data_IF_881623091943
#
_entry.id   IF_881623091943
#
_cell.length_a   1.000
_cell.length_b   1.000
_cell.length_c   1.000
_cell.angle_alpha   90.00
_cell.angle_beta   90.00
_cell.angle_gamma   90.00
#
_symmetry.space_group_name_H-M   'P 1'
#
loop_
_entity.id
_entity.type
_entity.pdbx_description
1 polymer ?
#
# COMPACT_ATOMS: atom_id res chain seq x y z
N UNK A 1 6.12 10.83 17.31
CA UNK A 1 5.95 9.67 16.08
C UNK A 1 4.43 10.09 16.08
N UNK A 2 4.26 9.90 14.25
CA UNK A 2 2.72 10.10 14.33
C UNK A 2 1.99 8.67 14.33
N UNK A 3 1.02 8.62 14.86
CA UNK A 3 0.23 7.24 15.33
C UNK A 3 -0.58 7.37 14.25
N UNK A 4 -0.86 5.89 13.71
CA UNK A 4 -2.42 5.45 13.07
C UNK A 4 -3.60 5.47 13.37
N UNK A 5 -4.53 6.43 13.13
CA UNK A 5 -5.71 6.45 12.46
C UNK A 5 -6.60 5.99 11.66
N UNK A 6 -8.27 5.60 12.63
CA UNK A 6 -8.71 5.24 11.93
C UNK A 6 -9.57 6.19 11.15
N UNK A 7 -9.77 5.29 9.72
CA UNK A 7 -10.30 6.57 8.57
C UNK A 7 -11.62 5.98 8.35
N UNK A 8 -12.21 4.61 8.61
CA UNK A 8 -13.32 3.94 8.56
C UNK A 8 -13.39 2.41 9.19
N UNK A 9 -14.53 2.33 9.69
CA UNK A 9 -14.25 0.73 10.41
C UNK A 9 -16.41 0.45 9.90
N UNK A 10 -16.17 -1.22 9.77
CA UNK A 10 -17.54 -1.55 9.82
C UNK A 10 -17.09 -3.10 10.87
N UNK A 11 -18.37 -3.93 10.19
CA UNK A 11 -18.10 -5.07 10.36
C UNK A 11 -17.05 -6.14 9.52
N UNK A 12 -16.64 -5.62 8.42
CA UNK A 12 -16.24 -6.13 7.27
C UNK A 12 -14.39 -5.56 7.35
N UNK A 13 -14.81 -4.33 7.60
CA UNK A 13 -13.63 -3.39 7.00
C UNK A 13 -12.98 -2.81 7.88
N UNK A 14 -11.92 -2.43 8.02
CA UNK A 14 -10.77 -1.47 8.63
C UNK A 14 -9.90 -1.00 7.87
N UNK A 15 -10.07 0.59 7.96
CA UNK A 15 -9.31 1.47 6.85
C UNK A 15 -8.52 2.20 7.88
N UNK A 16 -7.33 2.53 7.73
CA UNK A 16 -6.40 3.24 8.61
C UNK A 16 -5.40 3.82 7.60
N UNK A 17 -5.19 5.22 8.40
CA UNK A 17 -4.15 6.30 7.82
C UNK A 17 -2.81 5.23 8.23
N UNK A 18 -1.88 4.87 7.98
CA UNK A 18 -0.69 4.51 8.25
C UNK A 18 0.38 5.54 7.60
N UNK A 19 1.17 6.13 8.88
CA UNK A 19 2.22 7.25 9.10
C UNK A 19 3.47 6.62 8.35
N UNK A 20 3.97 7.69 7.53
CA UNK A 20 5.50 7.19 7.41
C UNK A 20 6.42 6.45 8.23
N UNK A 21 7.17 5.48 7.54
CA UNK A 21 8.54 5.29 8.69
C UNK A 21 7.51 3.91 9.70
N UNK A 22 6.47 3.34 9.13
CA UNK A 22 5.79 2.21 10.06
C UNK A 22 5.27 1.14 9.07
N UNK A 23 5.85 0.00 9.41
CA UNK A 23 5.74 -1.51 8.28
C UNK A 23 4.53 -1.52 8.26
N UNK A 24 3.70 -1.49 7.25
CA UNK A 24 2.24 -2.72 7.02
C UNK A 24 1.79 -4.04 8.00
N UNK A 25 3.02 -4.75 7.84
CA UNK A 25 2.69 -5.75 8.70
C UNK A 25 4.43 -6.00 9.42
N UNK A 26 4.49 -7.02 9.99
CA UNK A 26 5.82 -7.64 10.54
C UNK A 26 6.88 -7.56 9.81
N UNK A 27 8.02 -7.16 10.01
CA UNK A 27 9.52 -7.07 9.39
C UNK A 27 10.58 -7.54 10.33
N UNK A 28 11.32 -7.64 9.59
CA UNK A 28 12.74 -8.13 10.49
C UNK A 28 13.09 -6.95 11.91
N UNK A 29 12.50 -5.61 11.62
CA UNK A 29 12.63 -4.52 12.54
C UNK A 29 12.52 -4.46 13.82
N UNK A 30 11.42 -5.84 13.99
CA UNK A 30 11.04 -5.69 15.21
C UNK A 30 9.87 -5.01 15.66
N UNK A 31 9.86 -4.09 14.89
CA UNK A 31 8.96 -2.46 15.10
C UNK A 31 7.64 -2.89 15.18
N UNK A 32 6.46 -2.52 15.74
CA UNK A 32 5.33 -2.56 15.72
C UNK A 32 5.00 -2.20 14.55
N UNK A 33 3.72 -3.05 13.92
CA UNK A 33 3.36 -2.88 12.39
C UNK A 33 2.18 -2.13 12.45
N UNK A 34 1.55 -1.42 11.53
CA UNK A 34 -0.27 -1.70 11.25
C UNK A 34 -0.91 -2.08 11.72
N UNK A 35 -0.45 -3.68 11.09
CA UNK A 35 -1.00 -4.82 11.35
C UNK A 35 -1.77 -5.00 12.55
N UNK A 36 -0.59 -4.83 13.33
CA UNK A 36 -0.36 -4.97 15.00
C UNK A 36 -1.00 -4.14 15.55
N UNK A 37 -0.89 -3.01 15.35
CA UNK A 37 -1.48 -1.71 15.70
C UNK A 37 -3.16 -1.74 15.71
N UNK A 38 -3.36 -2.43 14.55
CA UNK A 38 -4.50 -2.38 14.03
C UNK A 38 -5.81 -3.53 15.04
N UNK A 39 -4.80 -4.97 15.44
CA UNK A 39 -5.36 -5.70 16.32
C UNK A 39 -5.30 -5.27 17.52
N UNK A 40 -4.15 -4.92 18.01
CA UNK A 40 -4.90 -4.67 19.16
C UNK A 40 -5.86 -3.45 20.02
N UNK A 41 -5.97 -2.05 18.66
CA UNK A 41 -6.98 -1.14 18.87
C UNK A 41 -8.71 -1.87 18.55
N UNK A 42 -8.66 -2.87 17.54
CA UNK A 42 -10.19 -3.56 17.60
C UNK A 42 -10.11 -4.48 18.94
N UNK A 43 -8.47 -5.53 19.28
CA UNK A 43 -9.12 -5.74 20.95
C UNK A 43 -9.76 -5.09 21.70
N UNK A 44 -8.79 -3.83 21.78
CA UNK A 44 -9.31 -2.55 23.21
C UNK A 44 -10.73 -2.32 23.18
N UNK A 45 -11.23 -1.83 21.85
CA UNK A 45 -12.33 -0.93 21.37
C UNK A 45 -13.51 -1.87 21.72
N UNK A 46 -13.70 -3.45 21.23
CA UNK A 46 -14.49 -4.20 21.04
C UNK A 46 -14.36 -5.02 22.39
N UNK A 47 -13.30 -4.76 23.28
CA UNK A 47 -12.78 -5.48 24.54
C UNK A 47 -12.89 -7.32 23.94
N UNK A 48 -12.72 -8.03 22.99
CA UNK A 48 -12.53 -9.43 22.67
C UNK A 48 -11.43 -9.95 23.63
N UNK A 49 -12.24 -10.73 23.66
CA UNK A 49 -11.35 -12.03 24.13
C UNK A 49 -10.26 -12.65 23.09
N UNK A 50 -9.04 -13.20 23.28
CA UNK A 50 -8.32 -13.41 22.30
C UNK A 50 -8.07 -13.54 21.05
N UNK A 51 -7.36 -13.94 20.10
CA UNK A 51 -6.86 -13.19 18.73
C UNK A 51 -7.67 -12.72 17.57
N UNK A 52 -7.41 -11.36 17.51
CA UNK A 52 -8.33 -10.40 16.19
C UNK A 52 -7.72 -10.98 15.05
N UNK A 53 -8.82 -11.68 14.47
CA UNK A 53 -8.55 -11.63 12.81
C UNK A 53 -8.23 -9.90 11.72
N UNK A 54 -7.37 -9.40 10.99
CA UNK A 54 -7.39 -8.81 10.43
C UNK A 54 -6.73 -9.48 9.16
N UNK A 55 -7.02 -9.19 8.00
CA UNK A 55 -7.29 -9.64 6.45
C UNK A 55 -5.95 -8.40 6.16
N UNK A 56 -4.83 -8.76 5.65
CA UNK A 56 -3.89 -8.05 4.92
C UNK A 56 -4.30 -7.73 3.22
N UNK A 57 -4.95 -7.26 2.63
CA UNK A 57 -5.03 -7.20 1.19
C UNK A 57 -4.00 -6.44 0.24
N UNK A 58 -3.91 -5.60 0.84
CA UNK A 58 -2.55 -4.92 -0.03
C UNK A 58 -1.62 -3.63 1.20
N UNK A 59 -0.23 -3.49 0.70
CA UNK A 59 0.35 -2.86 1.55
C UNK A 59 0.91 -1.60 1.10
N UNK A 60 1.59 -0.78 1.82
CA UNK A 60 2.24 0.41 1.05
C UNK A 60 3.65 0.26 2.09
N UNK A 61 4.62 0.07 1.53
CA UNK A 61 6.20 0.30 2.05
C UNK A 61 6.65 1.22 3.18
N UNK A 62 7.19 0.96 4.11
CA UNK A 62 7.40 1.62 5.21
C UNK A 62 7.60 3.16 5.20
N UNK A 63 8.26 3.34 3.89
CA UNK A 63 8.48 4.98 4.05
C UNK A 63 7.50 5.77 3.36
N UNK A 64 6.53 4.95 2.87
CA UNK A 64 4.89 5.42 2.23
C UNK A 64 4.23 5.85 3.47
N UNK A 65 3.72 6.82 3.55
CA UNK A 65 2.10 6.64 4.39
C UNK A 65 0.41 6.94 3.35
N UNK A 66 -0.21 6.86 3.87
CA UNK A 66 -1.44 6.82 3.35
C UNK A 66 -2.56 6.14 3.50
N UNK A 67 -3.52 5.22 3.21
CA UNK A 67 -4.94 4.41 3.30
C UNK A 67 -4.26 3.43 3.31
N UNK A 68 -4.64 2.45 4.23
CA UNK A 68 -4.72 1.01 4.46
C UNK A 68 -5.70 0.12 4.84
N UNK A 69 -5.75 -0.89 3.44
CA UNK A 69 -7.09 -1.30 4.13
C UNK A 69 -7.14 -2.65 5.00
N UNK A 70 -8.19 -2.91 5.92
CA UNK A 70 -7.72 -4.90 5.92
C UNK A 70 -9.00 -4.64 6.08
N UNK A 71 -9.38 -6.08 5.91
CA UNK A 71 -10.43 -7.17 6.30
C UNK A 71 -10.61 -7.58 7.52
N UNK A 72 -11.88 -7.61 7.95
CA UNK A 72 -12.28 -8.18 9.26
C UNK A 72 -12.81 -9.16 9.27
N UNK A 73 -13.02 -9.78 8.27
CA UNK A 73 -13.20 -11.22 7.63
C UNK A 73 -12.50 -12.42 6.93
N UNK A 74 -12.86 -13.47 6.91
CA UNK A 74 -12.14 -14.40 5.78
C UNK A 74 -12.94 -14.01 4.94
N UNK A 75 -14.25 -14.07 4.96
CA UNK A 75 -15.00 -13.68 3.32
C UNK A 75 -15.05 -12.30 3.07
N UNK A 76 -14.69 -11.23 3.79
CA UNK A 76 -14.03 -9.90 3.27
C UNK A 76 -12.51 -9.69 2.45
N UNK A 77 -11.95 -10.47 3.17
CA UNK A 77 -10.42 -10.92 2.42
C UNK A 77 -10.60 -11.23 1.30
N UNK A 78 -11.63 -12.59 0.80
CA UNK A 78 -11.17 -13.07 -0.12
C UNK A 78 -11.78 -12.47 -1.35
N UNK A 79 -13.27 -11.51 -1.06
CA UNK A 79 -13.78 -10.64 -1.79
C UNK A 79 -12.88 -9.50 -2.77
N UNK A 80 -12.34 -8.71 -1.20
CA UNK A 80 -11.32 -7.86 -1.61
C UNK A 80 -9.85 -8.40 -2.41
N UNK A 81 -9.76 -9.62 -1.95
CA UNK A 81 -8.36 -10.07 -2.55
C UNK A 81 -8.10 -10.23 -4.01
N UNK A 82 -9.72 -10.69 -4.50
CA UNK A 82 -10.27 -10.80 -6.21
C UNK A 82 -10.34 -9.63 -6.75
N UNK A 83 -11.02 -8.37 -5.82
CA UNK A 83 -10.78 -7.08 -6.55
C UNK A 83 -9.50 -6.59 -7.14
N UNK A 84 -8.65 -6.80 -5.98
CA UNK A 84 -7.04 -6.57 -5.66
C UNK A 84 -6.35 -7.49 -7.35
N UNK A 85 -6.68 -8.51 -7.26
CA UNK A 85 -5.80 -9.20 -8.22
C UNK A 85 -6.44 -8.79 -9.56
N UNK A 86 -7.86 -8.52 -9.99
CA UNK A 86 -8.63 -8.22 -11.48
C UNK A 86 -8.68 -7.03 -11.64
N UNK A 87 -7.45 -6.33 -10.85
CA UNK A 87 -7.20 -4.67 -11.02
C UNK A 87 -8.75 -3.67 -10.92
N UNK A 88 -9.63 -4.11 -10.47
CA UNK A 88 -10.85 -2.98 -10.16
C UNK A 88 -10.93 -2.10 -9.51
N UNK A 89 -10.26 -2.14 -8.17
CA UNK A 89 -9.59 -1.28 -7.87
C UNK A 89 -8.94 0.16 -8.31
N UNK A 90 -9.48 1.16 -7.98
CA UNK A 90 -8.62 2.37 -8.70
C UNK A 90 -7.68 2.47 -7.57
N UNK A 91 -6.37 2.76 -7.88
CA UNK A 91 -5.63 3.49 -6.60
C UNK A 91 -4.93 4.45 -7.05
N UNK A 92 -5.05 5.87 -6.17
CA UNK A 92 -4.37 6.64 -6.26
C UNK A 92 -3.15 7.38 -5.47
N UNK A 93 -1.82 7.59 -5.94
CA UNK A 93 -0.85 7.88 -5.09
C UNK A 93 -0.63 9.61 -5.39
N UNK A 94 0.09 9.97 -4.61
CA UNK A 94 0.23 11.29 -4.09
C UNK A 94 1.87 11.09 -4.14
N UNK A 95 2.68 11.93 -5.24
CA UNK A 95 4.36 11.92 -5.34
C UNK A 95 4.82 13.22 -5.92
N UNK A 96 5.80 13.56 -5.32
CA UNK A 96 6.72 14.43 -5.70
C UNK A 96 8.03 13.82 -6.71
N UNK A 97 7.89 14.79 -7.15
CA UNK A 97 8.91 13.70 -8.98
C UNK A 97 10.32 15.55 -8.41
N UNK A 98 11.55 14.97 -8.99
CA UNK A 98 12.54 15.83 -8.99
C UNK A 98 12.61 15.79 -10.60
N UNK A 99 12.52 17.26 -11.27
CA UNK A 99 13.16 17.36 -12.43
C UNK A 99 12.47 18.08 -13.29
N UNK A 100 12.45 18.50 -15.00
CA UNK A 100 11.75 19.63 -15.34
C UNK A 100 10.82 19.13 -15.63
N UNK A 101 9.69 19.99 -15.30
CA UNK A 101 8.20 20.17 -16.84
C UNK A 101 7.53 19.02 -17.30
N UNK A 102 7.11 17.96 -16.31
CA UNK A 102 6.38 17.43 -16.11
C UNK A 102 4.63 17.83 -16.41
N UNK A 103 4.40 18.27 -17.18
CA UNK A 103 2.99 19.32 -17.16
C UNK A 103 2.11 18.63 -17.95
N UNK A 104 0.81 18.33 -17.53
CA UNK A 104 -0.65 17.85 -18.16
C UNK A 104 -0.59 16.30 -17.33
N UNK A 105 -0.85 14.99 -18.42
CA UNK A 105 -1.19 14.02 -17.94
C UNK A 105 -0.31 12.97 -19.07
N UNK A 106 -0.40 11.73 -18.26
CA UNK A 106 0.13 10.65 -19.28
C UNK A 106 0.34 9.19 -18.82
N UNK A 107 0.42 8.59 -19.96
CA UNK A 107 0.89 7.24 -19.07
C UNK A 107 2.68 6.46 -19.42
N UNK A 108 2.76 5.62 -18.57
CA UNK A 108 4.25 5.47 -18.35
C UNK A 108 4.68 3.93 -18.35
N UNK A 109 4.71 3.06 -19.10
CA UNK A 109 5.05 1.82 -19.01
C UNK A 109 6.63 0.93 -18.90
N UNK A 110 6.37 0.34 -18.26
CA UNK A 110 7.80 -0.55 -18.09
C UNK A 110 7.51 -2.05 -17.85
N UNK A 111 8.72 -2.56 -18.03
CA UNK A 111 8.61 -4.11 -17.68
C UNK A 111 9.76 -4.03 -16.85
N UNK A 112 8.98 -5.05 -15.68
CA UNK A 112 10.11 -4.71 -14.09
C UNK A 112 9.97 -6.22 -13.85
N UNK A 113 11.30 -6.47 -13.13
CA UNK A 113 11.68 -7.51 -12.64
C UNK A 113 12.18 -7.67 -10.98
N UNK A 114 12.10 -7.68 -10.27
CA UNK A 114 12.27 -8.50 -8.81
C UNK A 114 13.81 -9.19 -8.72
N UNK A 115 14.30 -8.53 -8.44
CA UNK A 115 15.79 -9.16 -8.02
C UNK A 115 15.73 -9.65 -6.85
N UNK A 116 15.78 -10.90 -6.09
CA UNK A 116 15.18 -11.85 -4.82
C UNK A 116 16.43 -11.39 -3.96
N UNK A 117 17.77 -11.28 -4.31
CA UNK A 117 18.89 -11.40 -3.42
C UNK A 117 18.91 -9.99 -2.68
N UNK A 118 18.63 -9.08 -3.60
CA UNK A 118 18.86 -7.68 -2.68
C UNK A 118 17.39 -7.40 -2.58
N UNK A 119 16.21 -7.45 -2.96
CA UNK A 119 15.33 -7.45 -2.65
C UNK A 119 14.31 -6.01 -3.79
N UNK A 120 15.23 -5.63 -4.60
CA UNK A 120 15.06 -4.82 -5.66
C UNK A 120 14.01 -5.11 -6.96
N UNK A 121 13.45 -4.46 -7.45
CA UNK A 121 12.52 -4.32 -8.78
C UNK A 121 13.95 -3.26 -9.55
N UNK A 122 14.10 -3.28 -10.74
CA UNK A 122 14.85 -3.10 -11.73
C UNK A 122 13.63 -2.89 -13.23
N UNK A 123 13.80 -1.77 -14.34
CA UNK A 123 13.08 -1.69 -15.27
C UNK A 123 13.97 -3.24 -15.94
N UNK A 124 13.43 -4.35 -16.96
CA UNK A 124 13.97 -4.90 -17.60
C UNK A 124 13.45 -5.22 -19.09
N UNK A 125 13.78 -6.22 -19.72
CA UNK A 125 13.37 -6.67 -21.24
C UNK A 125 11.48 -7.22 -21.18
N UNK A 126 11.01 -7.32 -22.04
CA UNK A 126 9.24 -7.59 -21.97
C UNK A 126 9.60 -9.73 -21.84
N UNK A 127 10.44 -9.77 -22.93
CA UNK A 127 11.00 -11.31 -22.93
C UNK A 127 12.03 -12.02 -21.39
N UNK A 128 12.39 -11.00 -20.79
CA UNK A 128 13.55 -11.16 -20.08
C UNK A 128 12.35 -12.27 -19.07
N UNK A 129 12.80 -13.26 -18.30
CA UNK A 129 12.22 -14.31 -17.58
C UNK A 129 12.00 -13.76 -16.05
N UNK A 130 10.98 -13.78 -15.67
CA UNK A 130 10.39 -12.97 -14.34
C UNK A 130 9.91 -11.55 -14.64
N UNK A 131 10.16 -10.94 -15.97
CA UNK A 131 9.46 -9.80 -16.28
C UNK A 131 8.18 -9.63 -15.64
N UNK A 132 7.66 -8.61 -15.48
CA UNK A 132 5.89 -8.11 -15.31
C UNK A 132 6.19 -6.60 -15.82
N UNK A 133 4.77 -6.65 -16.84
CA UNK A 133 4.23 -5.25 -17.12
C UNK A 133 3.98 -4.23 -16.00
N UNK A 134 4.17 -3.07 -15.95
CA UNK A 134 3.63 -2.30 -14.67
C UNK A 134 3.25 -1.00 -15.65
N UNK A 135 2.38 -0.44 -15.37
CA UNK A 135 1.25 0.71 -16.49
C UNK A 135 1.04 1.74 -15.08
N UNK A 136 1.62 2.81 -14.99
CA UNK A 136 1.22 3.97 -14.13
C UNK A 136 0.33 5.55 -14.95
N UNK A 137 -0.41 5.69 -14.97
CA UNK A 137 -1.07 7.11 -15.31
C UNK A 137 -0.90 8.29 -14.54
N UNK A 138 -0.70 9.20 -14.85
CA UNK A 138 -0.13 10.02 -14.18
C UNK A 138 -0.90 11.43 -14.45
N UNK A 139 -0.77 12.40 -13.52
CA UNK A 139 -1.27 13.56 -13.94
C UNK A 139 -0.19 14.79 -12.85
N UNK A 140 0.16 15.57 -13.67
CA UNK A 140 0.21 16.74 -12.76
C UNK A 140 -0.41 17.61 -12.50
N UNK A 141 -0.13 18.18 -10.88
CA UNK A 141 -1.16 18.65 -10.17
C UNK A 141 -0.93 19.92 -9.63
N UNK A 142 0.70 20.11 -9.60
CA UNK A 142 1.59 21.85 -9.20
C UNK A 142 2.76 21.43 -9.35
N UNK A 143 3.84 22.46 -9.89
CA UNK A 143 4.90 22.21 -10.34
C UNK A 143 5.42 23.62 -9.05
N UNK A 144 6.70 23.27 -8.79
CA UNK A 144 7.34 24.29 -7.80
C UNK A 144 8.75 24.29 -7.80
N UNK A 145 9.35 25.05 -8.02
CA UNK A 145 10.98 25.19 -7.63
C UNK A 145 11.93 23.84 -8.58
N UNK A 146 11.37 23.47 -9.43
CA UNK A 146 11.33 22.22 -10.00
C UNK A 146 11.40 20.61 -9.70
N UNK A 147 10.13 20.84 -9.08
CA UNK A 147 9.68 19.55 -8.77
C UNK A 147 7.91 19.11 -8.64
N UNK A 148 7.86 18.50 -8.81
CA UNK A 148 6.44 17.97 -9.62
C UNK A 148 5.78 17.46 -8.68
#
# INVERSE_FOLDING_TARGET
MFKPRVLYEDNHLLVLDKPACLPTVPDESGDESLLDWGKRWVAEKYSKPGAVFLGVIHRLDRPVSGVVLFARTSKAADRLSAQFRERTVQKTYLGVVDGVGLEGAGRVEHWLRKNSANNRVQPCAEQDEGARRAVTDWRALEQRAGLT
#
